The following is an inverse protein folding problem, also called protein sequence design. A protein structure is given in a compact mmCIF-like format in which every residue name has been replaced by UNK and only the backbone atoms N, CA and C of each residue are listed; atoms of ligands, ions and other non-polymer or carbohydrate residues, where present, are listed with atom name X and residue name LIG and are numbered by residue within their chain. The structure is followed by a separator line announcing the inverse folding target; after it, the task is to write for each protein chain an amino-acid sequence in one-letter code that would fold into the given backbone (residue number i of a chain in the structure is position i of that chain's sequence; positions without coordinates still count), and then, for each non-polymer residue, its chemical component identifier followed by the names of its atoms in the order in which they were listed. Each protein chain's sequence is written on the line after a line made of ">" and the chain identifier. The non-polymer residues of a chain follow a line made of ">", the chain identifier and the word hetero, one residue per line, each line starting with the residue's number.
data_IF_595028649876
#
_entry.id   IF_595028649876
#
_cell.length_a   1.000
_cell.length_b   1.000
_cell.length_c   1.000
_cell.angle_alpha   90.00
_cell.angle_beta   90.00
_cell.angle_gamma   90.00
#
_symmetry.space_group_name_H-M   'P 1'
#
loop_
_entity.id
_entity.type
_entity.pdbx_description
1 polymer ?
#
# COMPACT_ATOMS: atom_id res chain seq x y z
N UNK A 1 -0.12 36.47 1.97
CA UNK A 1 -1.48 37.00 1.09
C UNK A 1 -1.11 35.84 -0.15
N UNK A 2 0.32 35.27 -0.21
CA UNK A 2 0.87 34.34 -1.83
C UNK A 2 0.41 33.10 -1.64
N UNK A 3 0.77 32.33 0.42
CA UNK A 3 0.54 31.27 0.44
C UNK A 3 -1.01 30.56 0.39
N UNK A 4 -1.89 31.67 1.01
CA UNK A 4 -3.32 31.32 0.95
C UNK A 4 -4.26 31.06 -0.20
N UNK A 5 -3.00 31.55 -1.60
CA UNK A 5 -3.41 31.86 -2.26
C UNK A 5 -3.20 30.26 -3.50
N UNK A 6 -1.87 29.50 -2.80
CA UNK A 6 -1.32 28.51 -3.17
C UNK A 6 -2.33 27.05 -2.94
N UNK A 7 -2.63 27.23 -1.26
CA UNK A 7 -3.63 26.24 -0.58
C UNK A 7 -4.54 26.24 -1.24
N UNK A 8 -5.11 27.30 -1.85
CA UNK A 8 -6.40 27.47 -2.82
C UNK A 8 -6.69 26.90 -3.53
N UNK A 9 -5.53 27.22 -4.57
CA UNK A 9 -5.22 26.58 -5.99
C UNK A 9 -5.00 25.12 -5.71
N UNK A 10 -4.49 24.53 -4.44
CA UNK A 10 -3.98 22.93 -4.75
C UNK A 10 -5.94 22.31 -4.14
N UNK A 11 -6.36 23.18 -3.29
CA UNK A 11 -7.80 22.86 -3.34
C UNK A 11 -8.67 22.65 -4.33
N UNK A 12 -8.60 23.92 -4.56
CA UNK A 12 -9.48 23.85 -6.28
C UNK A 12 -8.69 22.93 -7.12
N UNK A 13 -7.76 22.23 -7.56
CA UNK A 13 -7.15 21.19 -8.28
C UNK A 13 -7.50 19.99 -7.66
N UNK A 14 -8.02 20.13 -6.71
CA UNK A 14 -8.39 18.62 -5.73
C UNK A 14 -10.00 18.59 -5.69
N UNK A 15 -11.09 19.34 -6.29
CA UNK A 15 -12.40 19.31 -6.58
C UNK A 15 -12.77 19.30 -8.41
N UNK A 16 -11.86 19.45 -8.79
CA UNK A 16 -12.38 18.74 -10.26
C UNK A 16 -11.45 17.91 -10.90
N UNK A 17 -11.93 16.53 -10.15
CA UNK A 17 -12.37 15.20 -10.25
C UNK A 17 -13.68 14.74 -10.82
N UNK A 18 -14.07 15.94 -11.33
CA UNK A 18 -15.66 15.42 -12.00
C UNK A 18 -15.26 14.67 -13.11
N UNK A 19 -15.73 12.99 -13.26
CA UNK A 19 -15.28 12.48 -14.80
C UNK A 19 -15.30 12.78 -15.45
N UNK A 20 -14.28 13.66 -16.46
CA UNK A 20 -14.26 14.31 -17.68
C UNK A 20 -13.83 12.66 -18.54
N UNK A 21 -14.94 11.53 -18.56
CA UNK A 21 -14.31 10.48 -19.24
C UNK A 21 -14.31 11.30 -20.68
N UNK A 22 -13.19 11.84 -20.51
CA UNK A 22 -12.75 12.03 -22.10
C UNK A 22 -13.07 10.71 -23.48
N UNK A 23 -13.91 11.58 -24.32
CA UNK A 23 -14.07 10.24 -25.31
C UNK A 23 -12.86 10.14 -26.05
N UNK A 24 -12.43 8.38 -26.27
CA UNK A 24 -11.46 7.93 -26.97
C UNK A 24 -9.93 8.57 -26.52
N UNK A 25 -9.66 7.77 -25.72
CA UNK A 25 -8.33 7.31 -25.12
C UNK A 25 -7.82 6.18 -26.03
N UNK A 26 -6.64 6.69 -27.13
CA UNK A 26 -6.41 5.82 -28.03
C UNK A 26 -5.87 4.50 -27.39
N UNK A 27 -5.02 4.96 -26.25
CA UNK A 27 -4.39 4.22 -25.07
C UNK A 27 -5.35 2.57 -24.78
N UNK A 28 -6.39 3.59 -24.68
CA UNK A 28 -7.28 2.26 -23.96
C UNK A 28 -8.56 1.55 -24.89
N UNK A 29 -8.38 2.02 -26.29
CA UNK A 29 -8.56 1.20 -27.75
C UNK A 29 -7.78 0.35 -27.78
N UNK A 30 -6.14 1.05 -27.96
CA UNK A 30 -5.52 0.02 -28.39
C UNK A 30 -5.16 -0.81 -27.43
N UNK A 31 -5.28 -0.90 -26.38
CA UNK A 31 -5.09 -2.54 -25.40
C UNK A 31 -6.30 -2.97 -25.15
N UNK A 32 -7.60 -2.60 -25.41
CA UNK A 32 -8.78 -3.17 -25.72
C UNK A 32 -9.01 -4.10 -27.06
N UNK A 33 -8.47 -3.75 -28.45
CA UNK A 33 -8.47 -4.38 -29.27
C UNK A 33 -7.46 -5.40 -29.36
N UNK A 34 -6.16 -4.69 -28.93
CA UNK A 34 -5.14 -6.17 -28.43
C UNK A 34 -5.95 -7.43 -28.09
N UNK A 35 -6.55 -7.22 -26.83
CA UNK A 35 -7.21 -8.25 -25.72
C UNK A 35 -8.67 -8.98 -26.40
N UNK A 36 -9.09 -8.27 -27.63
CA UNK A 36 -10.11 -8.61 -28.31
C UNK A 36 -9.60 -9.53 -29.48
N UNK A 37 -8.28 -9.08 -30.22
CA UNK A 37 -7.46 -10.19 -31.36
C UNK A 37 -6.85 -11.42 -30.68
N UNK A 38 -6.57 -11.06 -29.85
CA UNK A 38 -5.36 -12.48 -28.86
C UNK A 38 -6.86 -13.49 -28.70
N UNK A 39 -7.96 -12.67 -27.66
CA UNK A 39 -8.55 -13.88 -27.35
C UNK A 39 -9.92 -14.52 -28.47
N UNK A 40 -10.00 -13.57 -29.50
CA UNK A 40 -11.35 -14.30 -30.18
C UNK A 40 -10.72 -14.62 -31.42
N UNK A 41 -9.37 -14.36 -31.91
CA UNK A 41 -8.77 -14.72 -32.94
C UNK A 41 -7.77 -15.27 -32.91
N UNK A 42 -7.20 -15.53 -31.54
CA UNK A 42 -6.06 -16.23 -30.79
C UNK A 42 -4.90 -15.36 -31.89
N UNK A 43 -4.53 -14.19 -32.26
CA UNK A 43 -3.54 -13.09 -32.88
C UNK A 43 -2.83 -12.52 -32.71
N UNK A 44 -1.96 -11.92 -32.38
CA UNK A 44 -0.93 -11.25 -31.54
C UNK A 44 -0.33 -9.94 -32.96
N UNK A 45 -0.88 -8.92 -32.97
CA UNK A 45 -0.82 -8.05 -34.38
C UNK A 45 0.16 -6.64 -33.90
N UNK A 46 1.35 -6.89 -34.16
CA UNK A 46 2.83 -6.03 -33.71
C UNK A 46 2.33 -4.16 -34.47
N UNK A 47 1.61 -4.30 -35.81
CA UNK A 47 1.55 -3.48 -36.37
C UNK A 47 0.14 -2.56 -35.67
N UNK A 48 -0.53 -3.03 -34.71
CA UNK A 48 -1.68 -2.47 -34.50
C UNK A 48 -0.93 -1.28 -33.53
N UNK A 49 -1.94 -0.19 -34.01
CA UNK A 49 -1.81 1.23 -33.79
C UNK A 49 -2.96 1.88 -33.70
N UNK A 50 -3.37 2.67 -32.78
CA UNK A 50 -4.60 3.85 -32.65
C UNK A 50 -4.14 5.30 -32.35
N UNK A 51 -4.81 5.69 -33.56
CA UNK A 51 -4.53 7.17 -33.17
C UNK A 51 -5.79 8.26 -34.00
N UNK A 52 -6.30 8.84 -33.09
CA UNK A 52 -7.84 9.97 -33.02
C UNK A 52 -9.04 8.45 -33.12
N UNK A 53 -8.95 7.54 -32.45
CA UNK A 53 -9.84 6.61 -32.54
C UNK A 53 -9.82 5.82 -34.53
N UNK A 54 -8.78 5.81 -34.63
CA UNK A 54 -8.85 5.10 -36.00
C UNK A 54 -7.44 4.00 -35.42
N UNK A 55 -8.31 2.55 -36.20
CA UNK A 55 -7.69 1.33 -35.57
C UNK A 55 -6.51 1.19 -37.13
N UNK A 56 -5.04 1.05 -37.11
CA UNK A 56 -4.32 0.42 -38.26
C UNK A 56 -3.90 -0.83 -38.09
N UNK A 57 -4.03 -1.73 -39.22
CA UNK A 57 -3.75 -2.95 -39.02
C UNK A 57 -2.52 -3.23 -40.38
N UNK A 58 -1.92 -4.15 -40.17
CA UNK A 58 -0.76 -3.99 -42.05
C UNK A 58 -2.34 -5.84 -41.76
N UNK A 59 -2.60 -5.59 -43.17
CA UNK A 59 -3.48 -6.40 -43.92
C UNK A 59 -2.61 -7.85 -43.96
N UNK A 60 -0.97 -7.61 -44.43
CA UNK A 60 -0.43 -9.11 -44.35
C UNK A 60 -0.22 -10.01 -43.36
N UNK A 61 -0.76 -9.12 -41.91
CA UNK A 61 -0.51 -10.26 -40.68
C UNK A 61 -1.84 -11.04 -40.06
N UNK A 62 -2.78 -11.03 -41.30
CA UNK A 62 -3.82 -10.99 -40.71
C UNK A 62 -4.77 -11.88 -42.04
N UNK A 63 -5.00 -13.18 -41.34
CA UNK A 63 -5.51 -14.22 -42.78
C UNK A 63 -7.05 -13.66 -43.59
N UNK A 64 -6.68 -13.98 -44.93
CA UNK A 64 -7.46 -13.59 -45.26
C UNK A 64 -8.94 -13.55 -45.07
N UNK A 65 -9.28 -14.90 -44.54
CA UNK A 65 -10.77 -15.68 -44.18
C UNK A 65 -11.16 -14.63 -43.13
N UNK A 66 -10.19 -14.11 -42.44
CA UNK A 66 -10.76 -13.59 -40.72
C UNK A 66 -10.99 -12.23 -40.78
N UNK A 67 -10.34 -11.37 -41.91
CA UNK A 67 -10.03 -10.17 -41.98
C UNK A 67 -11.58 -8.96 -41.81
N UNK A 68 -12.93 -9.88 -42.57
CA UNK A 68 -14.53 -8.97 -42.06
C UNK A 68 -14.69 -9.34 -40.86
N UNK A 69 -13.80 -10.26 -39.88
CA UNK A 69 -14.84 -10.80 -38.89
C UNK A 69 -13.88 -9.41 -37.76
N UNK A 70 -12.95 -9.62 -38.26
CA UNK A 70 -11.32 -8.57 -37.11
C UNK A 70 -12.24 -7.31 -37.46
N UNK A 71 -12.24 -6.95 -38.75
CA UNK A 71 -13.14 -5.74 -38.78
C UNK A 71 -13.89 -5.43 -38.41
N UNK A 72 -15.18 -6.53 -37.93
CA UNK A 72 -16.72 -6.09 -37.05
C UNK A 72 -16.41 -5.72 -36.17
N UNK A 73 -15.55 -7.14 -35.11
CA UNK A 73 -15.44 -6.85 -34.03
C UNK A 73 -14.76 -5.58 -33.55
N UNK A 74 -13.89 -5.08 -34.08
CA UNK A 74 -12.99 -3.71 -34.12
C UNK A 74 -14.00 -2.55 -34.06
N UNK A 75 -14.86 -2.39 -34.94
CA UNK A 75 -15.80 -1.36 -34.98
C UNK A 75 -16.58 -1.40 -34.09
N UNK A 76 -16.74 -2.72 -33.20
CA UNK A 76 -17.47 -2.23 -32.32
C UNK A 76 -17.19 -1.68 -30.76
N UNK A 77 -15.89 -1.80 -30.72
CA UNK A 77 -15.24 -0.92 -29.44
C UNK A 77 -15.56 0.54 -29.54
N UNK A 78 -16.40 0.72 -28.38
CA UNK A 78 -16.44 2.43 -28.01
C UNK A 78 -15.32 3.18 -28.10
N UNK A 79 -15.50 3.81 -28.81
CA UNK A 79 -14.83 4.53 -29.25
C UNK A 79 -13.49 4.73 -30.93
N UNK A 80 -14.24 3.62 -31.33
CA UNK A 80 -13.55 3.52 -32.84
C UNK A 80 -14.56 3.74 -33.90
N UNK A 81 -14.04 4.84 -34.45
CA UNK A 81 -14.60 5.88 -35.79
C UNK A 81 -14.17 5.22 -36.99
N UNK A 82 -13.03 4.15 -37.23
CA UNK A 82 -12.76 3.33 -38.53
C UNK A 82 -11.40 2.23 -38.38
N UNK A 83 -11.61 1.06 -39.13
CA UNK A 83 -9.97 0.60 -38.69
C UNK A 83 -9.49 1.17 -40.78
N UNK A 84 -8.56 1.00 -40.50
CA UNK A 84 -7.82 0.93 -41.87
C UNK A 84 -6.83 0.13 -41.71
N UNK A 85 -6.46 -1.16 -43.01
CA UNK A 85 -5.86 -1.91 -43.42
C UNK A 85 -4.51 -1.43 -44.53
N UNK A 86 -3.41 -1.67 -44.26
CA UNK A 86 -2.02 -0.89 -44.65
C UNK A 86 -1.45 -2.33 -44.98
N UNK A 87 -1.21 -2.01 -46.38
CA UNK A 87 -0.64 -2.99 -47.34
C UNK A 87 0.24 -2.38 -48.60
N UNK A 88 1.24 -2.44 -49.19
CA UNK A 88 1.87 -2.02 -50.41
C UNK A 88 1.60 -1.66 -51.60
N UNK A 89 1.23 -0.35 -52.10
CA UNK A 89 2.80 0.21 -52.85
C UNK A 89 2.91 1.09 -52.79
N UNK A 90 4.37 1.28 -53.40
CA UNK A 90 5.44 2.32 -52.51
C UNK A 90 5.68 3.77 -52.97
N UNK A 91 6.39 4.47 -52.35
CA UNK A 91 7.42 5.16 -52.88
C UNK A 91 8.67 5.79 -51.82
N UNK A 92 9.81 5.53 -52.43
CA UNK A 92 11.29 5.98 -51.61
C UNK A 92 11.52 6.82 -51.49
N UNK A 93 11.91 7.25 -50.47
CA UNK A 93 13.21 8.58 -50.36
C UNK A 93 13.27 8.95 -48.88
N UNK A 94 14.55 8.96 -47.43
CA UNK A 94 15.88 8.64 -48.32
C UNK A 94 15.98 8.71 -46.49
N UNK A 95 17.18 8.12 -46.36
CA UNK A 95 18.47 8.28 -45.56
C UNK A 95 18.59 9.11 -44.63
N UNK A 96 18.97 9.27 -43.12
CA UNK A 96 19.99 9.08 -42.31
C UNK A 96 20.03 8.61 -41.10
N UNK A 97 20.99 7.27 -40.74
CA UNK A 97 20.96 7.20 -38.94
C UNK A 97 22.67 7.79 -38.84
N UNK A 98 22.95 8.53 -37.82
CA UNK A 98 23.40 8.61 -36.77
C UNK A 98 24.22 7.31 -35.78
N UNK A 99 25.15 6.55 -36.15
CA UNK A 99 25.85 5.90 -35.51
C UNK A 99 26.10 6.83 -33.75
N UNK A 100 25.53 6.05 -32.66
CA UNK A 100 26.64 6.32 -31.22
C UNK A 100 26.94 5.25 -30.57
N UNK A 101 28.18 5.41 -30.68
CA UNK A 101 29.37 3.87 -30.84
C UNK A 101 29.20 4.20 -28.70
N UNK A 102 29.26 2.89 -28.44
CA UNK A 102 29.40 2.63 -27.07
C UNK A 102 30.97 2.33 -26.66
N UNK A 103 31.24 3.45 -26.17
CA UNK A 103 32.36 3.20 -25.28
C UNK A 103 32.63 3.70 -24.29
N UNK A 104 32.84 2.01 -23.74
CA UNK A 104 33.48 1.28 -22.46
C UNK A 104 34.60 1.94 -22.10
N UNK A 105 34.90 2.92 -20.88
CA UNK A 105 35.67 2.82 -20.00
C UNK A 105 36.04 2.31 -18.69
N UNK A 106 36.85 1.80 -18.55
CA UNK A 106 37.03 1.12 -16.63
C UNK A 106 38.27 2.08 -16.29
N UNK A 107 37.86 2.28 -14.64
CA UNK A 107 38.88 3.03 -13.79
C UNK A 107 39.31 4.24 -13.71
N UNK A 108 38.44 4.32 -11.82
CA UNK A 108 38.54 5.20 -11.18
C UNK A 108 38.59 4.84 -9.52
N UNK A 109 39.78 4.29 -8.97
CA UNK A 109 39.39 4.30 -7.66
C UNK A 109 39.65 4.91 -7.08
N UNK A 110 38.20 5.27 -6.16
CA UNK A 110 38.06 5.85 -5.02
C UNK A 110 38.01 5.10 -3.44
N UNK A 111 39.26 5.04 -2.59
CA UNK A 111 39.24 4.60 -1.20
C UNK A 111 38.79 5.72 -0.61
N UNK A 112 37.19 5.06 -0.11
CA UNK A 112 36.88 5.73 0.99
C UNK A 112 36.99 4.97 1.98
N UNK A 113 37.64 5.97 2.92
CA UNK A 113 38.18 5.25 3.92
C UNK A 113 37.59 4.36 5.02
N UNK A 114 37.79 3.58 5.79
CA UNK A 114 37.22 2.44 6.40
C UNK A 114 37.32 3.44 8.17
N UNK A 115 36.88 4.57 8.31
CA UNK A 115 37.20 5.40 9.45
C UNK A 115 35.81 6.14 10.24
N UNK A 116 35.18 6.42 8.89
CA UNK A 116 33.46 6.46 8.93
C UNK A 116 32.31 5.59 9.52
N UNK A 117 32.71 4.10 9.31
CA UNK A 117 32.14 2.98 9.62
C UNK A 117 31.82 2.97 11.56
N UNK A 118 32.50 3.85 12.08
CA UNK A 118 32.03 3.50 13.98
C UNK A 118 31.05 4.77 14.44
N UNK A 119 30.52 5.28 13.57
CA UNK A 119 29.17 6.66 13.94
C UNK A 119 28.19 6.39 13.60
N UNK A 120 28.18 5.52 12.47
CA UNK A 120 26.53 5.12 11.70
C UNK A 120 26.14 4.11 12.21
N UNK A 121 25.65 3.51 13.61
CA UNK A 121 24.92 2.40 14.65
C UNK A 121 23.77 3.06 14.66
N UNK A 122 23.45 4.55 14.94
CA UNK A 122 22.44 5.41 15.15
C UNK A 122 21.32 5.81 14.19
N UNK A 123 21.73 5.88 12.71
CA UNK A 123 20.85 5.75 11.68
C UNK A 123 19.33 4.98 11.20
N UNK A 124 18.96 4.11 12.01
CA UNK A 124 17.76 3.65 11.52
C UNK A 124 16.65 4.09 12.09
N UNK A 125 16.63 4.65 12.85
CA UNK A 125 15.28 5.12 13.34
C UNK A 125 15.40 6.69 12.58
N UNK A 126 16.11 7.59 12.63
CA UNK A 126 16.54 8.83 11.91
C UNK A 126 15.67 9.20 10.13
N UNK A 127 14.96 8.00 9.77
CA UNK A 127 14.65 8.19 8.28
C UNK A 127 13.59 8.53 8.48
N UNK A 128 12.65 8.12 9.39
CA UNK A 128 11.01 8.52 9.85
C UNK A 128 11.14 9.55 10.31
N UNK A 129 10.60 10.55 10.37
CA UNK A 129 9.94 11.60 11.40
C UNK A 129 8.81 11.06 12.44
N UNK A 130 8.04 9.91 11.98
CA UNK A 130 7.38 9.16 12.69
C UNK A 130 7.73 7.59 12.51
N UNK A 131 8.22 6.97 13.27
CA UNK A 131 8.82 5.23 13.42
C UNK A 131 7.13 4.56 13.24
N UNK A 132 7.12 3.68 12.38
CA UNK A 132 6.08 2.42 12.44
C UNK A 132 5.58 2.51 13.75
N UNK A 133 4.45 1.85 14.13
CA UNK A 133 4.06 1.27 15.40
C UNK A 133 3.83 -0.02 15.12
N UNK A 134 4.66 -0.99 15.91
CA UNK A 134 5.70 -2.07 15.51
C UNK A 134 4.17 -3.53 16.08
N UNK A 135 3.22 -3.03 17.17
CA UNK A 135 2.56 -3.82 17.28
C UNK A 135 1.25 -3.11 17.57
N UNK A 136 0.76 -2.48 16.46
CA UNK A 136 -0.21 -1.61 15.95
C UNK A 136 -0.70 -3.00 14.91
N UNK A 137 -1.84 -3.36 14.93
CA UNK A 137 -2.41 -4.72 13.64
C UNK A 137 -2.48 -3.91 12.23
N UNK A 138 -3.29 -2.81 12.38
CA UNK A 138 -3.11 -1.83 11.11
C UNK A 138 -2.45 -1.07 10.83
N UNK A 139 -0.71 -1.03 11.28
CA UNK A 139 0.16 0.07 11.18
C UNK A 139 0.06 -0.58 9.19
N UNK A 140 0.60 0.60 8.15
CA UNK A 140 0.65 0.47 7.20
C UNK A 140 2.19 0.16 6.99
N UNK A 141 2.40 -1.34 6.67
CA UNK A 141 3.50 -2.19 6.22
C UNK A 141 3.35 -3.46 5.58
N UNK A 142 4.23 -3.83 5.47
CA UNK A 142 4.45 -5.62 4.59
C UNK A 142 4.33 -6.32 5.36
N UNK A 143 3.70 -7.80 5.41
CA UNK A 143 3.63 -8.68 6.37
C UNK A 143 2.73 -9.44 5.88
N UNK A 144 3.04 -10.84 6.21
CA UNK A 144 2.44 -11.85 6.58
C UNK A 144 3.02 -12.98 7.79
N UNK A 145 1.48 -13.63 8.56
CA UNK A 145 1.16 -14.26 9.52
C UNK A 145 0.15 -15.35 9.47
N UNK A 146 1.29 -16.35 10.28
CA UNK A 146 -0.47 -17.20 10.52
C UNK A 146 -0.72 -17.15 11.77
N UNK A 147 -2.43 -16.83 12.00
CA UNK A 147 -2.74 -16.82 13.28
C UNK A 147 -3.67 -18.09 13.27
N UNK A 148 -3.66 -18.98 14.74
CA UNK A 148 -4.70 -19.36 15.30
C UNK A 148 -5.46 -18.42 16.31
N UNK A 149 -6.54 -18.79 16.02
CA UNK A 149 -7.93 -18.59 16.81
C UNK A 149 -7.71 -19.37 18.56
N UNK A 150 -8.04 -18.93 19.18
CA UNK A 150 -8.31 -19.48 20.27
C UNK A 150 -9.44 -19.68 21.13
N UNK A 151 -10.62 -18.70 20.57
CA UNK A 151 -12.00 -18.37 20.79
C UNK A 151 -12.90 -19.42 20.25
N UNK A 152 -14.20 -19.81 20.67
CA UNK A 152 -14.83 -20.54 19.89
C UNK A 152 -15.75 -20.09 18.93
N UNK A 153 -15.18 -19.52 17.94
CA UNK A 153 -15.60 -19.18 16.53
C UNK A 153 -15.78 -20.54 15.70
N UNK A 154 -16.21 -19.98 14.39
CA UNK A 154 -15.51 -20.70 12.86
C UNK A 154 -14.32 -20.97 12.56
N UNK A 155 -13.48 -19.90 12.63
CA UNK A 155 -12.27 -19.73 12.20
C UNK A 155 -11.13 -20.26 13.29
N UNK A 156 -10.39 -21.48 12.50
CA UNK A 156 -9.56 -21.89 13.83
C UNK A 156 -8.19 -21.32 13.15
N UNK A 157 -7.65 -21.60 12.26
CA UNK A 157 -6.33 -21.30 11.35
C UNK A 157 -6.75 -20.47 10.40
N UNK A 158 -5.72 -18.93 10.39
CA UNK A 158 -6.24 -18.07 9.07
C UNK A 158 -4.97 -17.38 9.08
N UNK A 159 -4.83 -17.37 7.47
CA UNK A 159 -3.50 -16.97 6.82
C UNK A 159 -3.97 -15.14 6.97
N UNK A 160 -3.17 -14.07 7.21
CA UNK A 160 -3.52 -13.00 7.47
C UNK A 160 -1.87 -12.12 6.53
N UNK A 161 -2.09 -11.54 5.98
CA UNK A 161 -0.74 -10.57 5.00
C UNK A 161 -1.67 -8.87 5.20
N UNK A 162 -0.02 -8.11 5.17
CA UNK A 162 -0.66 -6.76 4.90
C UNK A 162 0.32 -6.22 3.53
N UNK A 163 -0.21 -5.53 3.05
CA UNK A 163 0.57 -4.34 1.42
C UNK A 163 0.27 -3.14 1.51
N UNK A 164 1.25 -2.32 2.46
CA UNK A 164 0.70 -0.97 2.74
C UNK A 164 2.48 -0.46 2.89
N UNK A 165 2.40 0.91 2.90
CA UNK A 165 3.88 1.86 2.67
C UNK A 165 3.47 3.40 3.37
N UNK A 166 4.54 3.89 3.70
CA UNK A 166 4.50 5.26 3.60
C UNK A 166 5.70 6.22 2.91
N UNK A 167 4.44 6.63 1.91
CA UNK A 167 5.43 7.11 0.75
C UNK A 167 6.06 8.88 0.69
N UNK A 168 6.95 9.34 1.63
CA UNK A 168 7.24 10.68 1.45
C UNK A 168 7.13 11.32 0.14
N UNK A 169 6.12 12.72 0.20
CA UNK A 169 6.29 13.32 -1.22
C UNK A 169 7.04 14.32 -0.90
N UNK A 170 7.19 15.10 0.39
CA UNK A 170 8.07 16.43 0.50
C UNK A 170 8.78 16.35 2.04
N UNK A 171 10.02 17.09 2.50
CA UNK A 171 10.20 17.15 3.71
C UNK A 171 11.10 18.06 3.67
N UNK A 172 11.52 18.77 4.54
CA UNK A 172 12.15 20.35 5.49
C UNK A 172 12.17 20.50 6.63
N UNK A 173 12.84 21.59 6.60
CA UNK A 173 13.34 21.96 8.08
C UNK A 173 11.79 22.48 8.84
N UNK A 174 11.60 22.51 10.04
CA UNK A 174 10.63 22.80 10.73
C UNK A 174 11.41 24.09 11.49
N UNK A 175 10.34 25.49 12.06
CA UNK A 175 10.99 26.30 13.18
C UNK A 175 11.40 25.37 14.26
N UNK A 176 12.24 25.62 15.23
CA UNK A 176 12.58 25.14 16.58
C UNK A 176 13.64 24.40 16.35
N UNK A 177 14.25 23.62 15.27
CA UNK A 177 15.26 22.80 15.22
C UNK A 177 14.10 21.18 14.86
N UNK A 178 13.10 21.37 14.25
CA UNK A 178 12.38 20.12 13.67
C UNK A 178 12.60 19.59 12.53
N UNK A 179 11.90 19.03 12.14
CA UNK A 179 11.76 18.67 10.85
C UNK A 179 9.97 17.95 10.45
N UNK A 180 9.41 18.63 9.35
CA UNK A 180 8.47 17.97 8.82
C UNK A 180 8.06 17.23 7.22
N UNK A 181 7.51 16.91 7.27
CA UNK A 181 6.87 15.73 6.15
C UNK A 181 5.95 15.52 5.96
N UNK A 182 5.07 15.74 4.08
CA UNK A 182 4.17 15.33 3.47
C UNK A 182 4.03 13.78 3.11
N UNK A 183 3.41 13.19 3.44
CA UNK A 183 3.40 11.84 2.69
C UNK A 183 1.71 11.47 2.73
N UNK A 184 1.67 9.79 1.32
CA UNK A 184 0.99 9.16 1.40
C UNK A 184 1.02 7.84 2.02
N UNK A 185 -0.10 7.61 2.94
CA UNK A 185 0.29 6.51 3.01
C UNK A 185 -1.16 5.29 2.99
N UNK A 186 -0.29 4.30 2.59
CA UNK A 186 -2.03 3.30 1.88
C UNK A 186 -1.28 1.88 2.58
N UNK A 187 -2.34 0.89 2.83
CA UNK A 187 -2.23 -0.49 2.86
C UNK A 187 -3.57 -1.00 2.77
N UNK A 188 -3.25 -2.80 2.21
CA UNK A 188 -4.25 -3.29 1.85
C UNK A 188 -4.07 -4.66 3.39
N UNK A 189 -5.31 -5.19 3.88
CA UNK A 189 -5.36 -6.07 4.76
C UNK A 189 -5.85 -7.04 4.54
N UNK A 190 -5.49 -8.44 4.36
CA UNK A 190 -5.88 -9.44 3.85
C UNK A 190 -5.81 -10.65 4.74
N UNK A 191 -7.26 -11.49 5.09
CA UNK A 191 -7.06 -12.79 5.99
C UNK A 191 -7.99 -13.52 5.09
N UNK A 192 -7.67 -15.31 5.11
CA UNK A 192 -7.75 -16.09 4.91
C UNK A 192 -8.03 -17.18 5.59
N UNK A 193 -8.91 -17.94 5.59
CA UNK A 193 -9.60 -19.56 5.83
C UNK A 193 -8.60 -20.40 5.95
N UNK A 194 -7.86 -21.21 6.36
CA UNK A 194 -6.83 -22.25 6.15
C UNK A 194 -7.69 -24.01 6.23
N UNK A 195 -8.57 -23.70 6.56
CA UNK A 195 -9.87 -24.34 7.04
C UNK A 195 -10.21 -25.28 5.90
N UNK A 196 -10.13 -24.40 4.91
CA UNK A 196 -11.19 -24.40 3.24
C UNK A 196 -10.36 -24.72 2.57
N UNK A 197 -11.27 -25.96 1.40
CA UNK A 197 -10.22 -26.40 0.23
C UNK A 197 -9.65 -25.22 -0.47
N UNK A 198 -9.67 -23.95 -0.60
CA UNK A 198 -9.72 -22.67 -1.62
C UNK A 198 -8.76 -21.42 -0.64
N UNK A 199 -9.04 -21.85 0.58
CA UNK A 199 -8.02 -20.41 1.49
C UNK A 199 -9.16 -19.43 1.57
N UNK A 200 -10.45 -19.79 1.95
CA UNK A 200 -11.23 -18.74 0.92
C UNK A 200 -10.86 -17.73 1.49
N UNK A 201 -11.11 -16.65 1.15
CA UNK A 201 -11.38 -14.99 1.75
C UNK A 201 -11.98 -14.45 2.70
N UNK A 202 -11.47 -14.15 3.95
CA UNK A 202 -12.42 -13.96 4.82
C UNK A 202 -12.50 -12.21 4.92
N UNK A 203 -11.38 -11.43 4.68
CA UNK A 203 -12.08 -10.14 4.65
C UNK A 203 -10.74 -9.60 4.16
N UNK A 204 -10.81 -8.31 3.64
CA UNK A 204 -10.26 -7.55 2.59
C UNK A 204 -10.38 -5.95 3.13
N UNK A 205 -10.07 -5.60 3.41
CA UNK A 205 -9.40 -3.52 4.08
C UNK A 205 -8.52 -2.98 3.25
N UNK A 206 -9.34 -1.91 3.16
CA UNK A 206 -7.59 -0.91 2.52
C UNK A 206 -8.22 0.40 3.19
N UNK A 207 -6.84 1.18 3.14
CA UNK A 207 -6.69 2.27 4.63
C UNK A 207 -5.27 3.46 3.09
N UNK A 208 -6.11 4.27 2.76
CA UNK A 208 -5.14 5.48 2.18
C UNK A 208 -5.84 6.64 2.58
N UNK A 209 -4.75 7.56 3.04
CA UNK A 209 -4.61 8.91 3.26
C UNK A 209 -3.51 9.90 3.07
N UNK A 210 -3.43 11.01 3.47
CA UNK A 210 -2.44 11.91 3.08
C UNK A 210 -1.71 12.50 4.77
N UNK A 211 -0.45 12.18 4.85
CA UNK A 211 0.05 12.48 6.71
C UNK A 211 0.55 13.42 6.35
N UNK A 212 0.87 14.10 7.50
CA UNK A 212 1.61 15.12 8.18
C UNK A 212 2.71 14.46 9.13
N UNK A 213 3.96 14.33 8.88
CA UNK A 213 4.55 13.96 10.15
C UNK A 213 5.81 14.95 10.32
N UNK A 214 6.25 14.76 11.93
CA UNK A 214 7.07 15.80 12.52
C UNK A 214 7.85 15.36 13.32
N UNK A 215 8.79 15.60 13.91
CA UNK A 215 10.03 15.35 14.76
C UNK A 215 11.02 16.55 14.96
N UNK A 216 11.13 16.35 16.48
CA UNK A 216 12.41 16.77 16.61
C UNK A 216 13.00 16.12 18.13
N UNK A 217 14.09 16.19 18.04
CA UNK A 217 14.77 15.06 18.99
C UNK A 217 13.81 13.69 19.43
N UNK A 218 13.48 13.69 20.27
CA UNK A 218 13.11 12.57 20.63
C UNK A 218 11.31 12.87 20.61
N UNK A 219 11.03 13.93 20.19
CA UNK A 219 9.43 13.75 20.33
C UNK A 219 8.81 13.99 18.26
N UNK A 220 7.98 13.11 18.17
CA UNK A 220 7.35 12.73 16.60
C UNK A 220 5.87 12.87 16.98
N UNK A 221 5.27 12.90 15.76
CA UNK A 221 4.16 13.28 15.82
C UNK A 221 3.44 13.19 14.37
N UNK A 222 2.61 12.53 14.15
CA UNK A 222 1.56 12.62 13.20
C UNK A 222 0.27 13.01 13.01
N UNK A 223 -0.18 13.91 12.01
CA UNK A 223 -1.50 14.17 12.00
C UNK A 223 -2.10 13.81 10.12
N UNK A 224 -3.03 12.87 9.90
CA UNK A 224 -3.64 12.27 9.42
C UNK A 224 -4.89 12.67 8.48
N UNK A 225 -5.51 12.51 7.69
CA UNK A 225 -7.03 12.19 7.13
C UNK A 225 -7.16 11.24 6.01
N UNK A 226 -7.73 10.22 6.94
CA UNK A 226 -7.52 9.02 5.57
C UNK A 226 -9.01 8.57 5.54
N UNK A 227 -8.90 7.49 5.00
CA UNK A 227 -10.02 6.66 3.72
C UNK A 227 -9.69 4.89 4.34
N UNK A 228 -10.85 4.85 4.79
CA UNK A 228 -10.68 3.48 5.08
C UNK A 228 -11.90 2.44 4.69
N UNK A 229 -11.59 1.52 3.97
CA UNK A 229 -12.97 0.72 3.27
C UNK A 229 -12.80 -0.48 3.57
N UNK A 230 -13.86 -1.62 3.57
CA UNK A 230 -14.03 -3.16 4.23
C UNK A 230 -14.30 -3.79 3.29
N UNK A 231 -14.13 -5.30 2.64
CA UNK A 231 -15.02 -6.15 1.67
C UNK A 231 -14.73 -7.54 2.57
N UNK A 232 -15.93 -8.17 2.51
CA UNK A 232 -15.77 -9.84 2.40
C UNK A 232 -15.46 -10.55 1.36
N UNK A 233 -14.83 -11.37 1.47
CA UNK A 233 -14.58 -12.18 0.07
C UNK A 233 -15.91 -13.07 -0.03
N UNK A 234 -16.32 -13.31 -1.11
CA UNK A 234 -17.18 -14.02 -1.72
C UNK A 234 -17.54 -15.50 -1.32
N UNK A 235 -16.32 -16.18 -1.47
CA UNK A 235 -16.99 -17.64 -1.09
C UNK A 235 -17.29 -17.75 0.68
N UNK A 236 -16.50 -16.67 1.24
CA UNK A 236 -17.17 -16.96 3.01
C UNK A 236 -18.42 -16.66 2.92
N UNK A 237 -18.78 -15.48 2.32
CA UNK A 237 -20.40 -15.11 2.02
C UNK A 237 -20.94 -16.44 1.73
N UNK A 238 -20.73 -17.63 0.47
CA UNK A 238 -21.65 -18.37 0.27
C UNK A 238 -21.47 -19.44 1.49
N UNK A 239 -20.19 -19.45 1.98
CA UNK A 239 -20.10 -20.70 3.09
C UNK A 239 -20.64 -20.59 4.68
N UNK A 240 -20.49 -19.12 4.67
CA UNK A 240 -20.92 -18.81 5.99
C UNK A 240 -22.18 -18.35 5.79
N UNK A 241 -22.53 -18.24 7.19
CA UNK A 241 -23.90 -17.36 7.36
C UNK A 241 -23.79 -15.84 8.44
N UNK A 242 -23.03 -15.06 7.00
CA UNK A 242 -22.42 -13.56 7.73
C UNK A 242 -23.21 -12.50 6.81
N UNK A 243 -23.79 -11.68 7.35
CA UNK A 243 -24.44 -10.51 6.76
C UNK A 243 -23.32 -9.12 6.51
N UNK A 244 -23.00 -9.20 5.06
CA UNK A 244 -22.54 -8.14 4.28
C UNK A 244 -22.63 -6.85 4.78
N UNK A 245 -21.74 -6.19 5.54
CA UNK A 245 -21.93 -4.87 6.20
C UNK A 245 -20.80 -4.17 5.49
N UNK A 246 -20.94 -2.97 4.35
CA UNK A 246 -20.38 -2.00 3.72
C UNK A 246 -19.76 -0.86 4.64
N UNK A 247 -19.01 -1.49 5.47
CA UNK A 247 -17.85 -0.60 6.25
C UNK A 247 -16.84 0.58 5.55
N UNK A 248 -17.02 1.36 5.97
CA UNK A 248 -16.23 2.71 5.33
C UNK A 248 -16.29 3.67 5.93
N UNK A 249 -14.96 4.49 5.81
CA UNK A 249 -15.04 5.73 6.88
C UNK A 249 -14.21 6.24 6.12
N UNK A 250 -13.97 8.09 6.24
CA UNK A 250 -13.53 9.27 6.34
C UNK A 250 -12.90 9.47 8.03
N UNK A 251 -11.69 9.48 7.93
CA UNK A 251 -11.49 9.90 9.67
C UNK A 251 -9.85 11.01 9.72
N UNK A 252 -9.94 11.66 10.61
CA UNK A 252 -8.77 12.59 11.40
C UNK A 252 -7.91 11.34 12.00
N UNK A 253 -6.70 11.01 11.59
CA UNK A 253 -5.93 10.73 13.24
C UNK A 253 -4.63 12.19 13.78
N UNK A 254 -4.60 11.82 15.19
CA UNK A 254 -3.37 12.41 15.77
C UNK A 254 -2.88 11.38 16.70
N UNK A 255 -1.07 11.49 16.47
CA UNK A 255 -0.87 10.53 17.31
C UNK A 255 0.64 11.26 17.59
N UNK A 256 1.01 11.46 19.17
CA UNK A 256 2.63 11.93 19.28
C UNK A 256 3.36 10.36 20.10
N UNK A 257 4.57 10.18 19.88
CA UNK A 257 5.61 9.27 20.39
C UNK A 257 6.63 10.27 20.96
N UNK A 258 7.25 9.38 22.29
CA UNK A 258 8.73 9.78 22.48
C UNK A 258 8.92 9.05 22.91
N UNK A 259 10.79 9.08 23.21
CA UNK A 259 11.47 8.28 22.53
C UNK A 259 12.49 8.31 23.80
N UNK A 260 11.73 7.67 24.88
CA UNK A 260 12.49 8.23 26.45
C UNK A 260 13.66 7.72 26.52
N UNK A 261 14.39 6.30 25.95
CA UNK A 261 15.87 6.38 25.74
C UNK A 261 16.04 5.87 24.75
N UNK A 262 17.16 5.35 24.40
CA UNK A 262 17.71 4.41 22.99
C UNK A 262 16.83 3.14 23.30
N UNK A 263 16.13 2.74 24.34
CA UNK A 263 15.62 0.95 23.78
C UNK A 263 14.18 1.37 24.27
N UNK A 264 13.39 2.64 24.41
CA UNK A 264 12.36 2.78 24.89
C UNK A 264 11.28 3.66 23.92
N UNK A 265 10.46 3.74 23.56
CA UNK A 265 9.33 4.60 22.46
C UNK A 265 7.56 4.50 23.26
N UNK A 266 7.06 5.41 23.96
CA UNK A 266 6.06 5.39 24.44
C UNK A 266 4.99 6.10 23.40
N UNK A 267 3.76 5.99 23.14
CA UNK A 267 2.87 7.05 22.02
C UNK A 267 1.49 7.16 22.60
N UNK A 268 0.75 8.02 21.80
CA UNK A 268 -0.46 8.44 22.15
C UNK A 268 -1.31 8.75 21.21
N UNK A 269 -2.31 8.80 21.04
CA UNK A 269 -2.58 9.04 19.79
C UNK A 269 -4.91 8.68 19.57
N UNK A 270 -5.05 9.31 18.91
CA UNK A 270 -6.54 8.86 18.27
C UNK A 270 -7.08 9.33 17.26
N UNK A 271 -8.31 9.11 17.10
CA UNK A 271 -8.90 9.15 15.34
C UNK A 271 -10.21 9.42 15.79
N UNK A 272 -10.55 10.19 14.57
CA UNK A 272 -12.23 10.71 14.49
C UNK A 272 -12.78 10.71 13.52
N UNK A 273 -13.80 9.88 13.69
CA UNK A 273 -14.81 9.19 11.91
C UNK A 273 -15.50 10.56 11.57
N UNK A 274 -15.50 11.37 10.53
CA UNK A 274 -16.10 12.25 10.12
C UNK A 274 -16.93 11.75 8.80
N UNK A 275 -17.07 11.01 8.26
CA UNK A 275 -18.09 10.10 7.16
C UNK A 275 -18.07 8.76 7.57
N UNK A 276 -18.65 8.24 8.42
CA UNK A 276 -18.84 6.97 8.48
C UNK A 276 -20.12 6.32 7.26
N UNK A 277 -19.94 5.07 7.04
CA UNK A 277 -21.16 3.58 6.45
C UNK A 277 -20.87 2.86 7.13
N UNK A 278 -21.83 2.20 7.68
CA UNK A 278 -23.24 2.27 8.52
C UNK A 278 -22.97 4.17 9.18
N UNK A 279 -23.97 4.93 9.19
CA UNK A 279 -23.92 6.12 9.79
C UNK A 279 -23.97 6.25 11.21
N UNK A 280 -24.27 4.91 12.02
CA UNK A 280 -24.56 4.86 13.11
C UNK A 280 -23.13 3.98 13.74
N UNK A 281 -22.44 3.61 12.88
CA UNK A 281 -20.69 3.49 13.45
C UNK A 281 -20.75 5.18 14.54
N UNK A 282 -20.03 4.36 15.70
CA UNK A 282 -19.36 5.13 16.47
C UNK A 282 -17.89 5.86 15.98
N UNK A 283 -17.65 7.16 16.52
CA UNK A 283 -16.89 8.32 15.61
C UNK A 283 -15.22 7.88 16.23
N UNK A 284 -15.17 7.86 18.14
CA UNK A 284 -14.10 7.92 18.03
C UNK A 284 -13.02 6.50 18.81
N UNK A 285 -11.84 6.87 18.50
CA UNK A 285 -10.62 5.82 18.83
C UNK A 285 -9.94 6.20 19.61
N UNK A 286 -9.07 5.58 20.77
CA UNK A 286 -8.25 5.99 21.24
C UNK A 286 -7.19 5.10 20.84
N UNK A 287 -5.89 5.49 21.27
CA UNK A 287 -4.83 4.15 20.80
C UNK A 287 -3.43 4.79 21.51
N UNK A 288 -2.57 3.98 22.31
CA UNK A 288 -1.63 4.09 22.92
C UNK A 288 -0.89 3.27 23.34
N UNK A 289 0.96 2.73 23.47
CA UNK A 289 1.57 1.63 23.37
C UNK A 289 3.04 2.26 23.95
N UNK A 290 3.74 0.83 24.32
CA UNK A 290 4.91 1.13 23.65
C UNK A 290 5.56 0.09 23.44
N UNK A 291 6.64 0.70 23.16
CA UNK A 291 7.56 -0.31 22.26
C UNK A 291 9.21 -0.22 23.24
N UNK A 292 10.11 -1.58 22.59
CA UNK A 292 11.53 -1.73 23.10
C UNK A 292 11.72 -2.17 21.81
N UNK A 293 13.25 -1.70 22.18
CA UNK A 293 14.07 -2.32 21.11
C UNK A 293 15.45 -2.58 22.16
N UNK A 294 15.76 -3.49 22.02
CA UNK A 294 17.06 -3.82 22.43
C UNK A 294 18.17 -2.89 22.43
N UNK A 295 18.99 -2.83 22.68
CA UNK A 295 20.11 -1.52 22.15
C UNK A 295 21.55 -2.39 21.66
N UNK A 296 21.75 -3.83 22.71
CA UNK A 296 22.35 -4.84 22.01
C UNK A 296 21.71 -5.71 21.30
N UNK A 297 22.36 -5.93 19.96
CA UNK A 297 22.46 -6.98 18.91
C UNK A 297 22.85 -8.42 19.40
N UNK A 298 22.65 -9.59 18.95
CA UNK A 298 23.06 -10.78 19.07
C UNK A 298 23.70 -11.18 17.28
N UNK A 299 24.37 -12.69 17.51
CA UNK A 299 24.83 -13.53 16.48
C UNK A 299 25.47 -11.93 15.45
N UNK A 300 26.86 -11.44 15.92
CA UNK A 300 27.34 -10.36 15.32
C UNK A 300 26.51 -9.49 14.73
N UNK A 301 25.58 -8.69 15.36
CA UNK A 301 24.76 -7.70 14.89
C UNK A 301 23.83 -7.87 13.57
N UNK A 302 23.54 -9.08 13.69
CA UNK A 302 22.60 -9.72 12.76
C UNK A 302 21.02 -9.57 13.54
N UNK A 303 20.54 -10.06 14.67
CA UNK A 303 19.25 -9.10 15.24
C UNK A 303 19.48 -8.60 16.56
N UNK A 304 18.77 -8.03 16.66
CA UNK A 304 17.78 -6.98 17.83
C UNK A 304 16.57 -7.61 17.99
N UNK A 305 16.69 -7.62 19.68
CA UNK A 305 15.27 -8.26 20.07
C UNK A 305 14.72 -6.87 20.12
N UNK A 306 13.62 -6.95 19.96
CA UNK A 306 12.25 -6.17 20.05
C UNK A 306 10.64 -6.94 20.27
N UNK A 307 9.77 -5.67 21.07
CA UNK A 307 8.39 -5.90 21.87
C UNK A 307 8.02 -4.81 21.32
N UNK A 308 6.74 -5.20 21.45
CA UNK A 308 5.65 -3.63 21.57
C UNK A 308 4.32 -4.53 22.24
N UNK A 309 3.50 -3.38 22.52
CA UNK A 309 2.30 -3.05 23.46
C UNK A 309 1.47 -2.17 22.68
N UNK A 310 0.56 -2.54 22.27
CA UNK A 310 -0.46 -1.71 21.20
C UNK A 310 -1.92 -2.00 21.83
N UNK A 311 -2.77 -0.62 22.76
CA UNK A 311 -3.76 -0.63 23.29
C UNK A 311 -4.49 0.16 22.19
N UNK A 312 -5.95 -0.18 22.01
CA UNK A 312 -6.72 0.42 21.18
C UNK A 312 -8.13 0.37 21.96
N UNK A 313 -8.99 1.61 22.05
CA UNK A 313 -10.12 1.86 22.67
C UNK A 313 -11.24 2.42 21.72
N UNK A 314 -11.73 1.57 21.49
CA UNK A 314 -13.13 2.29 20.56
C UNK A 314 -14.66 2.94 21.04
N UNK A 315 -14.83 3.51 20.75
CA UNK A 315 -16.03 4.29 21.24
C UNK A 315 -17.42 3.13 20.47
N UNK A 316 -17.29 2.20 19.47
CA UNK A 316 -17.98 1.33 19.26
C UNK A 316 -18.24 0.42 20.44
N UNK A 317 -17.02 -0.17 20.50
CA UNK A 317 -16.59 -1.29 21.94
C UNK A 317 -17.28 -0.88 23.36
N UNK A 318 -18.28 -0.23 23.29
CA UNK A 318 -18.20 1.00 24.37
C UNK A 318 -16.39 0.58 25.43
N UNK A 319 -15.35 1.59 24.94
CA UNK A 319 -14.24 1.50 25.42
C UNK A 319 -13.35 0.44 25.53
N UNK A 320 -14.28 -0.72 25.65
CA UNK A 320 -13.22 -2.30 25.89
C UNK A 320 -11.57 -1.86 25.32
N UNK A 321 -10.93 -2.64 26.06
CA UNK A 321 -9.37 -2.37 25.58
C UNK A 321 -9.19 -3.38 24.44
N UNK A 322 -8.67 -3.32 23.50
CA UNK A 322 -8.03 -4.35 22.21
C UNK A 322 -6.51 -4.30 22.81
N UNK A 323 -6.14 -5.39 22.70
CA UNK A 323 -5.02 -5.58 23.00
C UNK A 323 -4.32 -6.30 21.57
N UNK A 324 -2.65 -5.43 21.61
CA UNK A 324 -2.07 -6.28 20.65
C UNK A 324 -0.53 -6.58 21.44
N UNK A 325 0.21 -7.45 21.38
CA UNK A 325 1.37 -7.42 21.92
C UNK A 325 1.84 -8.33 20.56
N UNK A 326 3.45 -7.89 20.56
CA UNK A 326 4.32 -8.64 19.75
C UNK A 326 6.01 -8.74 20.43
N UNK A 327 6.26 -9.83 20.53
CA UNK A 327 7.80 -9.98 20.35
C UNK A 327 8.17 -10.72 19.38
N UNK A 328 9.62 -10.62 19.38
CA UNK A 328 10.40 -10.98 18.43
C UNK A 328 11.93 -10.24 17.88
N UNK A 329 12.35 -10.76 17.26
CA UNK A 329 13.94 -10.20 16.18
C UNK A 329 13.85 -9.61 15.42
N UNK A 330 14.57 -8.22 15.38
CA UNK A 330 14.59 -7.91 13.72
C UNK A 330 15.91 -7.88 13.38
N UNK A 331 15.85 -8.08 12.07
CA UNK A 331 17.33 -8.23 11.41
C UNK A 331 17.61 -6.99 11.36
N UNK A 332 18.84 -6.16 11.26
CA UNK A 332 19.75 -4.97 11.04
C UNK A 332 20.73 -5.17 10.12
N UNK A 333 21.03 -6.11 9.69
CA UNK A 333 22.33 -6.05 8.74
C UNK A 333 21.93 -7.03 7.51
N UNK A 334 21.29 -6.25 6.48
CA UNK A 334 21.67 -6.72 4.98
C UNK A 334 21.83 -5.38 4.69
N UNK A 335 23.41 -5.29 4.23
CA UNK A 335 24.26 -3.98 3.60
C UNK A 335 23.80 -3.63 1.95
N UNK A 336 22.45 -4.30 1.44
CA UNK A 336 22.28 -3.94 0.15
C UNK A 336 20.36 -3.80 0.48
N UNK A 337 20.03 -4.23 1.32
CA UNK A 337 18.25 -3.80 1.52
C UNK A 337 18.11 -3.03 2.70
N UNK A 338 17.35 -2.08 2.22
CA UNK A 338 16.77 -0.41 2.81
C UNK A 338 16.36 -1.22 3.94
N UNK A 339 15.86 -1.73 4.47
CA UNK A 339 14.68 -2.45 4.83
C UNK A 339 14.77 -3.12 6.04
N UNK A 340 13.97 -3.23 7.57
CA UNK A 340 13.73 -3.35 8.66
C UNK A 340 13.10 -5.06 8.41
N UNK A 341 13.84 -6.29 8.45
CA UNK A 341 12.57 -7.40 8.72
C UNK A 341 12.42 -7.97 10.11
N UNK A 342 11.06 -7.97 10.09
CA UNK A 342 10.91 -8.47 12.17
C UNK A 342 10.06 -9.65 11.99
N UNK A 343 10.53 -10.68 12.54
CA UNK A 343 9.99 -12.03 12.67
C UNK A 343 9.24 -12.33 14.14
N UNK A 344 7.98 -12.30 14.57
CA UNK A 344 7.83 -11.91 15.67
C UNK A 344 6.15 -12.98 16.42
N UNK A 345 6.52 -12.93 17.45
CA UNK A 345 5.30 -14.21 18.10
C UNK A 345 4.67 -12.94 18.38
N UNK A 346 3.25 -13.10 18.22
CA UNK A 346 1.97 -12.21 18.18
C UNK A 346 0.89 -12.70 19.12
N UNK A 347 -0.02 -11.96 20.20
CA UNK A 347 -1.48 -12.46 20.45
C UNK A 347 -1.97 -11.15 20.54
N UNK A 348 -3.60 -11.24 20.03
CA UNK A 348 -4.31 -10.26 20.44
C UNK A 348 -5.72 -10.80 21.10
N UNK A 349 -6.51 -9.92 21.42
CA UNK A 349 -7.47 -10.05 22.20
C UNK A 349 -8.40 -8.79 22.29
N UNK A 350 -9.20 -8.90 21.55
CA UNK A 350 -10.43 -7.68 21.29
C UNK A 350 -11.41 -8.00 19.93
N UNK A 351 -11.67 -6.98 19.81
CA UNK A 351 -13.02 -6.56 18.69
C UNK A 351 -12.03 -7.10 17.48
N UNK A 352 -12.66 -8.06 16.21
CA UNK A 352 -11.69 -7.54 14.85
C UNK A 352 -11.33 -6.38 14.99
N UNK A 353 -9.87 -6.96 13.88
CA UNK A 353 -9.52 -6.11 13.33
C UNK A 353 -9.64 -5.41 11.84
N UNK A 354 -10.33 -6.47 11.45
CA UNK A 354 -11.22 -6.17 10.11
C UNK A 354 -12.52 -5.86 10.08
N UNK A 355 -12.76 -4.80 9.14
CA UNK A 355 -13.48 -3.58 9.07
C UNK A 355 -15.17 -4.67 8.88
N UNK A 356 -14.96 -5.66 8.47
CA UNK A 356 -16.37 -6.71 7.88
C UNK A 356 -17.01 -7.28 9.23
N UNK A 357 -16.25 -7.36 10.26
CA UNK A 357 -16.28 -8.43 11.24
C UNK A 357 -16.07 -7.44 13.05
N UNK A 358 -15.65 -5.60 12.80
CA UNK A 358 -15.35 -4.61 13.62
C UNK A 358 -16.20 -5.07 15.15
N UNK A 359 -17.47 -5.56 15.02
CA UNK A 359 -18.31 -5.66 15.99
C UNK A 359 -17.91 -6.92 16.63
N UNK A 360 -17.31 -8.59 16.14
CA UNK A 360 -17.04 -9.23 16.68
C UNK A 360 -15.70 -9.75 17.64
N UNK A 361 -15.61 -10.28 18.62
CA UNK A 361 -14.34 -10.42 19.28
C UNK A 361 -13.93 -11.28 19.01
N UNK A 362 -12.17 -11.70 19.13
CA UNK A 362 -11.70 -12.64 18.62
C UNK A 362 -10.21 -12.47 19.35
N UNK A 363 -9.81 -13.84 19.73
CA UNK A 363 -8.61 -13.70 20.46
C UNK A 363 -7.75 -14.88 19.37
N UNK A 364 -6.67 -14.24 19.29
CA UNK A 364 -5.20 -15.35 18.35
C UNK A 364 -4.23 -15.37 18.96
N UNK A 365 -2.95 -16.16 18.78
CA UNK A 365 -1.73 -16.25 18.62
C UNK A 365 -1.33 -16.34 17.11
N UNK A 366 -0.28 -15.75 16.57
CA UNK A 366 0.55 -15.31 15.60
C UNK A 366 1.96 -15.43 15.54
N UNK A 367 2.25 -16.03 14.63
CA UNK A 367 3.74 -16.12 13.99
C UNK A 367 3.86 -15.52 12.84
N UNK A 368 4.45 -14.22 12.54
CA UNK A 368 4.28 -13.39 11.64
C UNK A 368 5.82 -12.83 11.16
N UNK A 369 6.25 -12.31 9.76
CA UNK A 369 7.48 -11.41 9.40
C UNK A 369 6.62 -10.57 8.45
N UNK A 370 6.98 -9.60 9.15
CA UNK A 370 6.75 -7.79 8.67
C UNK A 370 8.25 -6.95 8.10
N UNK A 371 7.89 -6.49 7.30
CA UNK A 371 8.69 -5.45 6.17
C UNK A 371 8.29 -4.27 6.54
N UNK A 372 9.24 -3.32 7.06
CA UNK A 372 9.23 -1.72 7.10
C UNK A 372 10.29 -1.47 6.23
N UNK A 373 9.87 -0.55 5.32
CA UNK A 373 10.75 0.14 4.02
C UNK A 373 11.22 1.29 4.92
#
# INVERSE_FOLDING_TARGET
>A
MNLIRAIIAVIFVLFVVQESFASGDDGFIRGYAAAVLEREFHVTLPSLRVEDGIIRLNSEEIQAAERERIITELLNIKGVKRVELTGREQEKISETVPAVESQAQEQGSLKASEQDAHEKTDQSRNRYLFAPLIADPRWPHFSMSYQHYTDNGELTNVFAASFGETLPLYQDDAPFGGQWQLAVQAAGFISHDLETASWDLINEDYFGGLSFFYRRDALSGLLGIYHNSSHVGDEFLLNNNVDRVNLSYEAIQLKVSYDFSESFRGYLGGDYMFSPDPKDLKKWITQYGLEYYSPRTYFKGWFRPVAGADFKNRQENNWHSEVSLRAGVQMDNLKTMLRRIQFMLEYYNGNSPNGQFHDESVEFLSLGAHVYF
#
